data_IF_909756471305
#
_entry.id   IF_909756471305
#
_cell.length_a   1.000
_cell.length_b   1.000
_cell.length_c   1.000
_cell.angle_alpha   90.00
_cell.angle_beta   90.00
_cell.angle_gamma   90.00
#
_symmetry.space_group_name_H-M   'P 1'
#
loop_
_entity.id
_entity.type
_entity.pdbx_description
1 polymer ?
#
# COMPACT_ATOMS: atom_id res chain seq x y z
N UNK A 1 32.96 54.94 -14.93
CA UNK A 1 33.37 54.79 -13.36
C UNK A 1 32.23 54.49 -13.03
N UNK A 2 31.67 53.35 -12.12
CA UNK A 2 32.41 52.43 -11.44
C UNK A 2 31.61 51.42 -11.11
N UNK A 3 31.11 50.11 -11.02
CA UNK A 3 29.96 49.10 -10.81
C UNK A 3 30.32 48.66 -9.16
N UNK A 4 29.08 48.84 -8.31
CA UNK A 4 28.52 48.46 -7.13
C UNK A 4 29.01 46.59 -7.35
N UNK A 5 30.01 46.11 -6.93
CA UNK A 5 30.02 44.51 -6.72
C UNK A 5 29.16 44.37 -5.43
N UNK A 6 28.41 43.50 -5.35
CA UNK A 6 27.84 42.47 -4.22
C UNK A 6 28.69 41.28 -4.55
N UNK A 7 29.58 41.61 -3.13
CA UNK A 7 30.34 39.86 -2.68
C UNK A 7 29.33 39.43 -1.90
N UNK A 8 28.73 37.92 -2.62
CA UNK A 8 28.86 36.64 -2.04
C UNK A 8 29.50 36.60 -1.20
N UNK A 9 29.55 36.47 -0.11
CA UNK A 9 29.95 35.60 1.09
C UNK A 9 29.01 34.06 1.20
N UNK A 10 30.04 33.25 0.52
CA UNK A 10 30.18 31.96 0.55
C UNK A 10 28.86 31.34 2.28
N UNK A 11 27.91 30.54 1.42
CA UNK A 11 27.08 29.83 2.24
C UNK A 11 27.56 28.55 2.88
N UNK A 12 27.59 28.40 4.26
CA UNK A 12 28.51 27.02 4.85
C UNK A 12 27.94 25.55 4.32
N UNK A 13 28.41 25.04 3.86
CA UNK A 13 28.22 23.90 3.31
C UNK A 13 27.10 22.83 3.60
N UNK A 14 26.47 22.28 2.81
CA UNK A 14 25.68 21.56 3.30
C UNK A 14 26.14 20.22 3.61
N UNK A 15 25.24 19.88 5.13
CA UNK A 15 25.39 18.70 5.16
C UNK A 15 24.42 18.08 5.13
N UNK A 16 24.64 16.98 4.53
CA UNK A 16 23.87 15.76 3.90
C UNK A 16 23.22 14.81 4.81
N UNK A 17 21.75 15.54 4.89
CA UNK A 17 20.51 14.87 5.51
C UNK A 17 19.51 13.90 5.00
N UNK A 18 20.21 12.85 5.10
CA UNK A 18 19.64 11.52 4.27
C UNK A 18 17.98 11.42 5.21
N UNK A 19 17.41 10.82 3.76
CA UNK A 19 15.87 10.16 4.67
C UNK A 19 15.78 8.88 5.34
N UNK A 20 15.53 9.38 6.39
CA UNK A 20 15.32 8.24 7.60
C UNK A 20 15.05 6.99 6.65
N UNK A 21 15.03 5.24 6.74
CA UNK A 21 14.78 4.68 6.68
C UNK A 21 14.82 3.32 7.92
N UNK A 22 14.21 2.76 8.23
CA UNK A 22 14.02 2.02 9.79
C UNK A 22 13.62 0.68 9.14
N UNK A 23 13.79 -0.56 9.18
CA UNK A 23 13.44 -1.79 9.33
C UNK A 23 13.16 -2.84 10.43
N UNK A 24 12.34 -3.79 10.74
CA UNK A 24 12.49 -4.86 11.97
C UNK A 24 13.44 -5.41 11.83
N UNK A 25 14.34 -5.73 10.70
CA UNK A 25 15.63 -6.29 10.61
C UNK A 25 16.60 -5.75 11.72
N UNK A 26 16.45 -4.08 12.01
CA UNK A 26 17.69 -3.36 12.37
C UNK A 26 19.06 -3.23 11.20
N UNK A 27 19.27 -3.82 10.72
CA UNK A 27 20.16 -3.59 8.93
C UNK A 27 19.87 -2.40 8.84
N UNK A 28 21.05 -1.53 8.93
CA UNK A 28 20.98 -0.31 7.62
C UNK A 28 21.52 -0.94 6.33
N UNK A 29 20.98 -1.36 5.40
CA UNK A 29 21.31 -1.41 4.62
C UNK A 29 21.97 -0.69 3.51
N UNK A 30 23.02 -0.23 3.67
CA UNK A 30 24.53 -0.06 2.43
C UNK A 30 25.07 -0.97 1.44
N UNK A 31 24.94 -1.14 0.93
CA UNK A 31 25.22 -1.26 -0.54
C UNK A 31 24.39 -2.04 -1.85
N UNK A 32 24.05 -0.99 -2.92
CA UNK A 32 23.74 -2.00 -4.31
C UNK A 32 24.70 -2.89 -4.42
N UNK A 33 23.56 -4.34 -4.96
CA UNK A 33 24.11 -4.97 -5.56
C UNK A 33 24.47 -4.33 -7.35
N UNK A 34 25.42 -4.51 -7.74
CA UNK A 34 26.04 -3.79 -8.98
C UNK A 34 24.98 -4.55 -10.39
N UNK A 35 25.32 -4.30 -11.65
CA UNK A 35 24.60 -4.85 -12.51
C UNK A 35 25.09 -6.29 -12.89
N UNK A 36 25.28 -6.65 -12.13
CA UNK A 36 26.34 -7.80 -12.68
C UNK A 36 26.22 -9.76 -12.17
N UNK A 37 24.68 -9.76 -10.97
CA UNK A 37 24.60 -10.72 -10.70
C UNK A 37 23.25 -11.15 -11.35
N UNK A 38 23.00 -10.48 -12.95
CA UNK A 38 21.70 -11.26 -13.38
C UNK A 38 22.00 -12.72 -14.42
N UNK A 39 22.94 -12.71 -14.59
CA UNK A 39 23.43 -13.82 -15.71
C UNK A 39 23.25 -15.06 -14.80
N UNK A 40 23.08 -15.12 -14.00
CA UNK A 40 23.64 -16.64 -13.09
C UNK A 40 21.83 -17.47 -13.12
N UNK A 41 21.11 -17.50 -13.52
CA UNK A 41 19.79 -18.22 -13.68
C UNK A 41 20.00 -19.77 -14.76
N UNK A 42 20.00 -20.42 -13.67
CA UNK A 42 20.19 -22.02 -14.86
C UNK A 42 18.59 -21.94 -15.48
N UNK A 43 18.43 -21.83 -16.81
CA UNK A 43 17.13 -22.41 -17.48
C UNK A 43 17.61 -24.00 -17.44
N UNK A 44 16.81 -24.90 -16.99
CA UNK A 44 15.89 -26.16 -17.24
C UNK A 44 15.18 -26.74 -15.72
N UNK A 45 14.05 -26.58 -16.15
CA UNK A 45 13.36 -27.87 -16.03
C UNK A 45 11.84 -27.60 -16.52
N UNK A 46 12.26 -28.54 -17.94
CA UNK A 46 11.38 -29.02 -18.79
C UNK A 46 11.10 -30.21 -18.46
N UNK A 47 9.82 -30.50 -18.82
CA UNK A 47 9.61 -32.36 -18.78
C UNK A 47 8.90 -32.82 -18.01
N UNK A 48 7.66 -32.16 -17.20
CA UNK A 48 6.77 -33.14 -16.28
C UNK A 48 6.04 -34.07 -16.81
N UNK A 49 4.96 -35.55 -16.54
CA UNK A 49 4.63 -35.98 -17.56
C UNK A 49 3.32 -35.63 -17.52
N UNK A 50 2.13 -35.55 -18.64
CA UNK A 50 0.84 -35.33 -18.52
C UNK A 50 0.11 -36.60 -18.22
N UNK A 51 -0.02 -36.40 -16.91
CA UNK A 51 -1.33 -37.65 -16.86
C UNK A 51 -2.68 -37.33 -16.63
N UNK A 52 -3.90 -38.32 -17.86
CA UNK A 52 -4.86 -37.95 -18.26
C UNK A 52 -5.43 -38.67 -17.30
N UNK A 53 -6.46 -38.28 -16.25
CA UNK A 53 -7.58 -38.63 -16.03
C UNK A 53 -8.61 -37.95 -14.94
N UNK A 54 -9.57 -36.60 -14.78
CA UNK A 54 -10.49 -36.71 -14.06
C UNK A 54 -11.47 -35.88 -14.95
N UNK A 55 -12.19 -36.50 -15.76
CA UNK A 55 -13.72 -36.12 -16.01
C UNK A 55 -14.59 -36.19 -14.77
N UNK A 56 -14.24 -35.33 -14.25
CA UNK A 56 -15.81 -35.03 -13.65
C UNK A 56 -16.54 -33.57 -14.23
N UNK A 57 -17.21 -34.31 -14.50
CA UNK A 57 -18.68 -33.45 -15.13
C UNK A 57 -19.05 -31.94 -14.73
N UNK A 58 -19.25 -31.55 -15.27
CA UNK A 58 -19.81 -30.25 -14.99
C UNK A 58 -21.13 -29.98 -14.49
N UNK A 59 -21.03 -29.42 -13.19
CA UNK A 59 -22.30 -29.33 -12.46
C UNK A 59 -23.25 -28.05 -13.10
N UNK A 60 -24.77 -28.47 -13.69
CA UNK A 60 -25.82 -27.36 -14.23
C UNK A 60 -25.29 -26.57 -13.04
N UNK A 61 -25.90 -24.61 -14.31
CA UNK A 61 -26.04 -23.83 -13.70
C UNK A 61 -28.05 -24.32 -13.55
N UNK A 62 -27.69 -24.04 -11.71
CA UNK A 62 -28.40 -24.00 -10.92
C UNK A 62 -28.39 -22.42 -9.89
N UNK A 63 -29.07 -21.52 -10.13
CA UNK A 63 -29.40 -20.40 -9.39
C UNK A 63 -29.37 -20.48 -7.77
N UNK A 64 -28.38 -20.99 -7.47
CA UNK A 64 -28.34 -20.30 -5.45
C UNK A 64 -28.13 -18.94 -4.69
N UNK A 65 -29.10 -18.71 -4.79
CA UNK A 65 -28.81 -17.46 -3.66
C UNK A 65 -28.10 -17.84 -2.29
N UNK A 66 -27.15 -18.22 -2.22
CA UNK A 66 -26.29 -18.26 -1.06
C UNK A 66 -26.43 -17.31 -0.34
N UNK A 67 -27.16 -17.06 0.65
CA UNK A 67 -27.43 -15.96 1.37
C UNK A 67 -26.28 -16.18 2.77
N UNK A 68 -25.18 -15.92 2.81
CA UNK A 68 -24.09 -15.81 3.49
C UNK A 68 -23.40 -14.91 4.00
N UNK A 69 -23.62 -14.19 3.51
CA UNK A 69 -23.43 -12.59 3.47
C UNK A 69 -24.57 -11.40 3.69
N UNK A 70 -25.59 -12.33 4.72
CA UNK A 70 -26.33 -11.48 5.13
C UNK A 70 -26.09 -11.27 6.66
N UNK A 71 -25.47 -9.98 7.36
CA UNK A 71 -25.14 -9.39 8.24
C UNK A 71 -25.67 -8.04 7.97
N UNK A 72 -27.00 -7.90 9.07
CA UNK A 72 -27.62 -6.25 8.86
C UNK A 72 -26.33 -5.64 9.56
N UNK A 73 -26.56 -4.51 7.98
CA UNK A 73 -25.56 -3.59 8.18
C UNK A 73 -25.71 -2.47 8.94
N UNK A 74 -26.73 -2.33 9.50
CA UNK A 74 -27.15 -0.99 10.58
C UNK A 74 -27.08 -1.39 12.10
N UNK A 75 -25.82 -1.97 12.68
CA UNK A 75 -25.85 -1.91 13.64
C UNK A 75 -24.50 -2.79 14.02
N UNK A 76 -23.64 -2.19 13.93
CA UNK A 76 -21.90 -2.32 14.52
C UNK A 76 -21.02 -1.30 15.27
N UNK A 77 -20.19 -1.50 16.18
CA UNK A 77 -20.05 -0.17 16.79
C UNK A 77 -18.68 0.39 16.52
N UNK A 78 -18.20 0.41 15.35
CA UNK A 78 -17.11 1.42 14.85
C UNK A 78 -17.40 1.58 13.16
N UNK A 79 -17.52 3.09 12.97
CA UNK A 79 -18.01 3.90 11.51
C UNK A 79 -16.67 4.16 10.78
N UNK A 80 -16.69 3.27 9.87
CA UNK A 80 -15.34 4.02 8.92
C UNK A 80 -14.92 4.91 9.04
N UNK A 81 -13.33 5.72 9.33
CA UNK A 81 -13.32 6.68 9.84
C UNK A 81 -12.34 7.54 8.71
N UNK A 82 -14.00 9.23 8.44
CA UNK A 82 -12.89 9.86 7.16
C UNK A 82 -12.32 11.10 7.67
N UNK A 83 -11.50 11.62 7.08
CA UNK A 83 -10.55 12.93 7.19
C UNK A 83 -11.47 13.88 6.82
N UNK A 84 -11.92 14.53 7.61
CA UNK A 84 -12.90 15.78 7.42
C UNK A 84 -11.68 16.55 6.13
N UNK A 85 -10.74 16.38 5.75
CA UNK A 85 -9.77 17.52 5.02
C UNK A 85 -8.93 16.55 4.13
N UNK A 86 -8.52 16.62 3.15
CA UNK A 86 -7.47 15.98 2.44
C UNK A 86 -6.35 16.12 2.67
N UNK A 87 -5.52 15.08 3.23
CA UNK A 87 -3.98 15.11 4.04
C UNK A 87 -3.29 15.50 3.12
N UNK A 88 -3.08 14.70 1.87
CA UNK A 88 -2.25 15.51 0.78
C UNK A 88 -2.99 16.78 -0.40
N UNK A 89 -1.92 17.87 -0.48
CA UNK A 89 -2.59 18.92 -1.67
C UNK A 89 -3.18 18.61 -2.83
N UNK A 90 -3.56 19.78 -3.01
CA UNK A 90 -4.19 19.48 -4.73
C UNK A 90 -2.99 19.13 -5.54
N UNK A 91 -3.00 18.80 -6.97
CA UNK A 91 -2.09 18.20 -7.87
C UNK A 91 -1.57 17.14 -7.77
N UNK A 92 -1.75 16.42 -6.35
CA UNK A 92 -0.97 14.68 -6.38
C UNK A 92 -2.06 14.01 -8.01
N UNK A 93 -0.89 13.06 -8.18
CA UNK A 93 -1.21 11.96 -9.24
C UNK A 93 -2.34 10.86 -8.80
N UNK A 94 -3.74 10.94 -9.47
CA UNK A 94 -4.45 10.02 -8.36
C UNK A 94 -4.48 9.01 -9.60
N UNK A 95 -4.80 7.52 -8.57
CA UNK A 95 -4.99 6.46 -9.30
C UNK A 95 -6.27 6.45 -10.09
N UNK A 96 -6.64 5.96 -11.65
CA UNK A 96 -7.58 5.86 -12.07
C UNK A 96 -8.67 4.82 -11.79
N UNK A 97 -9.45 5.56 -11.19
CA UNK A 97 -11.07 4.52 -10.29
C UNK A 97 -11.36 3.22 -11.26
N UNK A 98 -11.44 3.54 -12.79
CA UNK A 98 -11.99 2.38 -13.76
C UNK A 98 -10.96 1.49 -14.23
N UNK A 99 -9.88 1.47 -13.23
CA UNK A 99 -8.97 0.67 -13.67
C UNK A 99 -9.55 -0.66 -13.16
N UNK A 100 -9.27 -1.99 -14.31
CA UNK A 100 -9.66 -2.96 -14.20
C UNK A 100 -9.38 -3.90 -13.08
N UNK A 101 -7.63 -3.46 -12.74
CA UNK A 101 -7.24 -4.09 -11.65
C UNK A 101 -7.53 -3.48 -10.32
N UNK A 102 -7.01 -2.38 -9.94
CA UNK A 102 -7.10 -1.77 -8.90
C UNK A 102 -8.83 -1.08 -8.24
N UNK A 103 -9.63 -0.60 -9.71
CA UNK A 103 -10.85 -0.09 -9.14
C UNK A 103 -11.33 -0.41 -8.04
N UNK A 104 -11.64 -1.72 -8.07
CA UNK A 104 -12.54 -2.42 -6.73
C UNK A 104 -11.57 -2.29 -5.47
N UNK A 105 -10.20 -1.78 -5.67
CA UNK A 105 -9.87 -1.25 -4.25
C UNK A 105 -10.08 -0.09 -3.59
N UNK A 106 -10.51 1.13 -4.65
CA UNK A 106 -10.67 2.51 -4.38
C UNK A 106 -12.47 2.50 -4.39
N UNK A 107 -13.25 1.77 -4.78
CA UNK A 107 -14.52 1.66 -5.02
C UNK A 107 -14.61 0.71 -2.92
N UNK A 108 -14.31 0.17 -2.72
CA UNK A 108 -14.40 0.09 -1.15
C UNK A 108 -13.71 0.43 -0.41
N UNK A 109 -12.96 1.49 -0.97
CA UNK A 109 -12.30 2.64 0.23
C UNK A 109 -13.11 3.84 0.40
N UNK A 110 -14.23 4.17 -0.87
CA UNK A 110 -14.89 4.93 -0.98
C UNK A 110 -16.61 4.55 -0.13
N UNK A 111 -16.57 3.14 0.45
CA UNK A 111 -17.48 2.35 0.90
C UNK A 111 -16.72 2.51 2.70
N UNK A 112 -15.58 3.05 2.90
CA UNK A 112 -15.02 2.62 3.98
C UNK A 112 -14.70 1.60 4.40
N UNK A 113 -14.41 0.70 3.28
CA UNK A 113 -13.74 -0.63 3.55
C UNK A 113 -12.28 -0.81 3.25
N UNK A 114 -11.58 -1.21 4.00
CA UNK A 114 -9.99 -1.59 3.37
C UNK A 114 -10.33 -3.06 3.36
N UNK A 115 -9.79 -3.12 1.48
CA UNK A 115 -10.24 -4.63 1.30
C UNK A 115 -8.35 -5.22 0.56
N UNK A 116 -8.33 -6.70 0.50
CA UNK A 116 -7.43 -7.20 0.37
C UNK A 116 -7.55 -7.88 -1.09
N UNK A 117 -6.88 -8.25 -2.46
CA UNK A 117 -7.30 -9.04 -3.28
C UNK A 117 -6.94 -10.69 -2.68
N UNK A 118 -8.15 -11.36 -2.65
CA UNK A 118 -8.32 -12.98 -2.52
C UNK A 118 -8.56 -13.87 -3.53
N UNK A 119 -7.28 -15.07 -3.68
CA UNK A 119 -8.00 -16.14 -4.92
C UNK A 119 -8.78 -16.92 -4.21
N UNK A 120 -9.57 -17.28 -5.15
CA UNK A 120 -11.32 -17.96 -4.88
C UNK A 120 -10.22 -19.58 -5.03
N UNK A 121 -9.43 -19.65 -6.11
CA UNK A 121 -9.19 -21.06 -6.13
C UNK A 121 -7.88 -22.00 -5.40
N UNK A 122 -7.38 -21.34 -4.55
CA UNK A 122 -5.99 -21.51 -3.87
C UNK A 122 -5.75 -20.48 -1.74
N UNK A 123 -7.14 -19.45 -1.67
CA UNK A 123 -7.21 -18.38 -0.68
C UNK A 123 -5.48 -18.33 0.00
N UNK A 124 -5.13 -18.12 -1.13
CA UNK A 124 -3.94 -16.41 -1.22
C UNK A 124 -3.94 -15.31 -1.33
N UNK A 125 -4.34 -14.84 -0.37
CA UNK A 125 -3.67 -12.98 -0.53
C UNK A 125 -2.93 -12.48 -1.03
N UNK A 126 -2.93 -11.33 -1.74
CA UNK A 126 -1.92 -10.68 -1.94
C UNK A 126 -2.11 -9.48 -2.10
N UNK A 127 -0.96 -8.09 -2.32
CA UNK A 127 -1.02 -7.12 -2.54
C UNK A 127 0.42 -6.56 -2.47
N UNK A 128 0.32 -5.77 -3.53
CA UNK A 128 -0.75 -4.69 -4.77
C UNK A 128 -1.79 -5.93 -5.76
N UNK A 129 -2.90 -5.07 -5.55
CA UNK A 129 -3.88 -6.10 -6.74
C UNK A 129 -3.10 -6.18 -7.53
N UNK A 130 -3.23 -7.63 -8.81
CA UNK A 130 -2.99 -7.99 -9.93
C UNK A 130 -4.12 -8.51 -10.32
N UNK A 131 -3.80 -8.87 -11.95
CA UNK A 131 -4.70 -9.69 -12.88
C UNK A 131 -4.94 -10.93 -12.30
N UNK A 132 -3.90 -11.35 -12.20
CA UNK A 132 -4.23 -12.95 -11.67
C UNK A 132 -3.35 -13.53 -10.12
N UNK A 133 -3.87 -14.84 -9.71
CA UNK A 133 -3.40 -15.21 -8.39
C UNK A 133 -1.90 -15.32 -8.37
N UNK A 134 -1.00 -14.27 -8.02
CA UNK A 134 0.67 -14.77 -7.98
C UNK A 134 1.23 -16.42 -8.02
N UNK A 135 0.41 -17.35 -7.64
CA UNK A 135 0.79 -18.60 -6.97
C UNK A 135 0.08 -19.15 -7.86
N UNK A 136 -1.28 -19.48 -7.81
CA UNK A 136 -1.86 -20.57 -9.30
C UNK A 136 -1.65 -20.26 -10.15
N UNK A 137 -1.49 -18.97 -10.47
CA UNK A 137 -2.09 -18.30 -11.78
C UNK A 137 -4.00 -18.29 -12.30
N UNK A 138 -4.56 -18.81 -11.13
CA UNK A 138 -6.23 -18.41 -11.66
C UNK A 138 -6.39 -16.49 -11.57
N UNK A 139 -7.20 -16.71 -12.47
CA UNK A 139 -8.21 -15.07 -12.80
C UNK A 139 -9.43 -15.20 -11.73
N UNK A 140 -9.38 -16.18 -11.23
CA UNK A 140 -10.64 -16.06 -10.05
C UNK A 140 -10.39 -15.36 -8.87
N UNK A 141 -10.61 -14.13 -9.01
CA UNK A 141 -9.86 -13.33 -7.74
C UNK A 141 -11.04 -12.30 -7.15
N UNK A 142 -11.06 -12.38 -5.70
CA UNK A 142 -11.87 -11.62 -5.14
C UNK A 142 -11.56 -10.61 -4.25
N UNK A 143 -12.59 -9.79 -3.54
CA UNK A 143 -12.06 -8.47 -2.21
C UNK A 143 -12.30 -9.13 -0.80
N UNK A 144 -11.50 -9.73 -0.12
CA UNK A 144 -11.40 -10.12 1.24
C UNK A 144 -11.64 -8.42 1.84
N UNK A 145 -12.38 -8.11 2.91
CA UNK A 145 -12.41 -7.09 3.65
C UNK A 145 -11.15 -7.56 5.43
N UNK A 146 -10.38 -6.70 5.35
CA UNK A 146 -9.83 -6.57 6.50
C UNK A 146 -10.72 -5.31 7.69
N UNK A 147 -10.09 -5.83 8.92
CA UNK A 147 -10.35 -5.43 9.85
C UNK A 147 -9.88 -3.67 10.00
N UNK A 148 -8.37 -3.64 9.24
CA UNK A 148 -8.63 -2.45 8.87
C UNK A 148 -7.27 -2.13 10.22
N UNK A 149 -6.64 -3.08 10.71
CA UNK A 149 -5.70 -2.54 12.40
C UNK A 149 -4.34 -3.42 11.85
N UNK A 150 -3.04 -2.74 12.30
CA UNK A 150 -1.79 -3.58 11.94
C UNK A 150 -1.36 -2.73 12.93
N UNK A 151 -0.02 -2.89 12.32
CA UNK A 151 1.84 -2.88 12.86
C UNK A 151 2.12 -2.35 12.18
N UNK A 152 2.77 -1.27 12.65
CA UNK A 152 4.03 -0.51 11.52
C UNK A 152 5.40 -1.49 11.43
N UNK A 153 5.59 -2.20 10.41
CA UNK A 153 6.30 -3.04 10.21
C UNK A 153 7.97 -2.19 9.79
N UNK A 154 7.86 -0.74 8.93
CA UNK A 154 9.09 -0.13 8.39
C UNK A 154 8.01 1.30 8.21
N UNK A 155 9.26 2.29 8.37
CA UNK A 155 8.54 3.73 7.69
C UNK A 155 9.64 4.57 7.18
N UNK A 156 9.18 5.46 6.68
CA UNK A 156 10.20 6.65 6.10
C UNK A 156 9.19 8.21 6.54
N UNK A 157 10.49 9.01 7.04
CA UNK A 157 9.67 9.80 7.33
C UNK A 157 10.35 11.12 6.08
N UNK A 158 9.73 11.57 5.13
CA UNK A 158 10.20 12.64 4.10
C UNK A 158 9.50 14.10 4.59
N UNK A 159 11.18 14.49 4.56
CA UNK A 159 11.48 15.77 4.64
C UNK A 159 11.65 16.09 3.40
N UNK A 160 11.85 15.86 2.60
CA UNK A 160 12.46 16.41 1.11
C UNK A 160 11.88 15.91 -0.08
N UNK A 161 10.08 16.20 -0.12
CA UNK A 161 9.43 15.35 -1.58
C UNK A 161 9.82 15.81 -2.29
N UNK A 162 10.06 14.81 -3.33
CA UNK A 162 10.20 15.47 -5.11
C UNK A 162 9.11 16.10 -5.87
N UNK A 163 8.13 15.42 -5.41
CA UNK A 163 6.67 16.03 -6.17
C UNK A 163 5.80 17.53 -5.92
N UNK A 164 6.29 18.69 -6.87
CA UNK A 164 5.94 19.82 -6.74
C UNK A 164 4.75 19.85 -6.18
N UNK A 165 3.99 19.42 -5.78
CA UNK A 165 2.46 19.31 -5.30
C UNK A 165 2.67 19.93 -4.12
N UNK A 166 4.40 18.70 -3.17
CA UNK A 166 4.35 18.67 -2.13
C UNK A 166 5.73 19.37 -1.71
N UNK A 167 6.11 20.42 -2.23
CA UNK A 167 7.00 21.54 -2.14
C UNK A 167 6.89 21.75 -0.84
N UNK A 168 6.09 22.54 -0.54
CA UNK A 168 5.43 23.39 0.82
C UNK A 168 4.89 22.25 1.86
N UNK A 169 4.30 20.88 1.61
CA UNK A 169 4.02 19.82 2.82
C UNK A 169 4.70 19.11 2.96
N UNK A 170 5.31 19.08 4.02
CA UNK A 170 6.19 18.30 4.96
C UNK A 170 6.88 18.80 5.99
N UNK A 171 7.33 17.99 7.01
CA UNK A 171 7.42 16.85 7.34
C UNK A 171 6.16 15.78 7.27
N UNK A 172 6.22 14.76 6.35
CA UNK A 172 4.83 13.46 6.73
C UNK A 172 6.12 12.21 6.37
N UNK A 173 5.21 11.48 7.52
CA UNK A 173 5.26 10.02 7.63
C UNK A 173 4.79 9.05 6.72
N UNK A 174 5.41 8.32 6.00
CA UNK A 174 4.42 6.88 5.09
C UNK A 174 5.43 5.84 5.72
N UNK A 175 4.28 4.82 6.39
CA UNK A 175 4.77 3.61 6.60
C UNK A 175 4.15 2.32 5.83
N UNK A 176 4.96 1.49 6.18
CA UNK A 176 4.65 -0.21 5.42
C UNK A 176 3.75 -0.57 6.95
N UNK A 177 2.24 -1.05 6.81
CA UNK A 177 2.13 -1.54 8.08
C UNK A 177 1.61 -3.25 7.51
N UNK A 178 1.88 -3.94 8.47
CA UNK A 178 1.35 -5.38 8.54
C UNK A 178 -0.14 -5.65 9.17
N UNK A 179 -1.31 -6.19 8.32
CA UNK A 179 -2.33 -6.18 8.97
C UNK A 179 -2.11 -7.23 10.14
N UNK A 180 -3.43 -6.95 10.73
CA UNK A 180 -3.19 -8.35 12.02
C UNK A 180 -4.10 -9.18 11.92
N UNK A 181 -5.09 -9.20 10.86
CA UNK A 181 -6.03 -10.24 10.22
C UNK A 181 -5.50 -10.83 9.39
N UNK A 182 -4.19 -10.38 8.41
CA UNK A 182 -3.65 -10.37 6.99
C UNK A 182 -2.12 -10.31 7.43
N UNK A 183 -1.42 -11.55 8.20
CA UNK A 183 -0.02 -10.81 8.36
C UNK A 183 0.74 -10.99 7.24
N UNK A 184 0.57 -11.71 6.15
CA UNK A 184 1.19 -11.92 4.94
C UNK A 184 1.25 -10.55 4.16
N UNK A 185 0.55 -9.62 4.71
CA UNK A 185 0.15 -8.78 3.60
C UNK A 185 0.51 -7.61 4.24
N UNK A 186 1.24 -6.08 3.65
CA UNK A 186 1.79 -4.92 3.91
C UNK A 186 1.56 -4.26 3.01
N UNK A 187 0.38 -3.16 3.95
CA UNK A 187 0.42 -2.05 3.17
C UNK A 187 0.56 -0.65 3.28
N UNK A 188 0.80 0.30 2.43
CA UNK A 188 2.08 1.28 2.42
C UNK A 188 0.72 2.28 2.47
N UNK A 189 1.04 3.16 3.35
CA UNK A 189 0.28 4.31 3.56
C UNK A 189 0.62 5.78 4.28
N UNK A 190 0.57 6.76 4.48
CA UNK A 190 0.82 8.07 5.14
C UNK A 190 -0.21 7.51 6.43
N UNK A 191 1.01 7.92 7.24
CA UNK A 191 0.32 7.90 8.65
C UNK A 191 -0.16 9.72 9.25
N UNK A 192 -1.35 9.87 9.16
CA UNK A 192 -1.51 11.27 9.16
C UNK A 192 -0.95 11.92 10.14
N UNK A 193 -0.90 11.17 11.50
CA UNK A 193 -1.00 12.18 13.22
C UNK A 193 0.05 11.32 13.23
N UNK A 194 1.54 11.02 12.46
CA UNK A 194 2.76 10.31 12.96
C UNK A 194 3.21 11.31 13.72
N UNK A 195 4.08 11.13 14.72
CA UNK A 195 4.98 11.59 15.37
C UNK A 195 6.28 12.49 14.07
N UNK A 196 6.89 13.17 14.58
CA UNK A 196 7.70 14.08 13.57
C UNK A 196 9.01 14.05 13.92
N UNK A 197 10.46 14.10 12.86
CA UNK A 197 11.70 14.33 13.60
C UNK A 197 12.03 13.22 13.94
N UNK A 198 12.02 11.78 13.41
CA UNK A 198 12.13 10.83 13.44
C UNK A 198 12.15 9.60 14.99
N UNK A 199 10.69 10.48 15.27
CA UNK A 199 10.24 9.75 16.44
C UNK A 199 9.25 8.74 16.40
N UNK A 200 9.05 8.22 15.45
CA UNK A 200 8.16 7.23 15.09
C UNK A 200 8.62 5.91 15.46
N UNK A 201 8.20 5.12 16.02
CA UNK A 201 8.61 3.55 16.47
C UNK A 201 8.30 2.69 15.62
N UNK A 202 8.76 1.46 15.01
CA UNK A 202 8.78 0.25 14.21
C UNK A 202 8.03 -0.72 15.25
N UNK A 203 6.69 -1.29 15.04
CA UNK A 203 6.05 -1.75 16.12
C UNK A 203 4.56 -1.06 16.58
N UNK A 204 4.90 0.21 16.87
CA UNK A 204 3.40 1.19 16.84
C UNK A 204 2.28 0.44 16.08
N UNK A 205 1.18 1.15 16.88
CA UNK A 205 -0.38 0.60 16.88
C UNK A 205 -0.70 1.51 15.87
N UNK A 206 -1.31 0.74 14.52
CA UNK A 206 -2.22 1.96 13.60
C UNK A 206 -3.57 1.30 13.08
N UNK A 207 -4.30 2.15 12.87
CA UNK A 207 -5.50 1.66 11.96
C UNK A 207 -6.00 2.87 10.79
N UNK A 208 -6.91 2.25 10.19
CA UNK A 208 -6.99 2.62 8.75
C UNK A 208 -8.07 4.25 8.95
N UNK A 209 -7.72 5.11 8.63
CA UNK A 209 -8.94 5.85 8.02
C UNK A 209 -8.88 6.37 6.72
N UNK A 210 -9.79 7.10 5.82
CA UNK A 210 -9.65 7.16 4.38
C UNK A 210 -10.04 8.84 3.98
N UNK A 211 -9.26 9.00 3.84
CA UNK A 211 -9.18 10.26 2.74
C UNK A 211 -10.35 10.86 2.05
N UNK A 212 -10.29 11.22 1.14
CA UNK A 212 -11.31 12.06 0.53
C UNK A 212 -10.40 12.70 -0.40
N UNK A 213 -9.68 12.54 -1.46
CA UNK A 213 -8.74 13.28 -1.64
C UNK A 213 -9.14 14.59 -2.55
N UNK A 214 -8.44 15.28 -2.96
CA UNK A 214 -9.07 17.11 -3.70
C UNK A 214 -9.54 16.54 -4.97
N UNK A 215 -9.15 15.20 -5.84
CA UNK A 215 -9.96 14.68 -6.73
C UNK A 215 -11.15 13.72 -6.57
N UNK A 216 -12.06 13.69 -5.57
CA UNK A 216 -12.73 13.06 -5.19
C UNK A 216 -12.80 11.53 -4.78
N UNK A 217 -11.13 10.91 -5.37
CA UNK A 217 -11.43 9.62 -5.07
C UNK A 217 -10.90 9.55 -3.43
N UNK A 218 -11.23 7.98 -3.01
CA UNK A 218 -11.10 7.75 -1.50
C UNK A 218 -9.67 6.58 -1.58
N UNK A 219 -9.45 6.88 -0.73
CA UNK A 219 -7.28 6.35 -0.65
C UNK A 219 -7.58 6.09 0.74
N UNK A 220 -7.16 4.71 1.39
CA UNK A 220 -7.13 4.04 2.72
C UNK A 220 -5.56 5.11 3.00
N UNK A 221 -5.97 5.58 4.56
CA UNK A 221 -4.64 6.26 5.31
C UNK A 221 -4.52 5.84 6.50
N UNK A 222 -3.25 5.82 7.26
CA UNK A 222 -3.31 5.34 8.72
C UNK A 222 -3.44 6.15 9.74
N UNK A 223 -3.92 6.15 11.09
CA UNK A 223 -3.87 6.92 11.74
C UNK A 223 -3.06 6.25 12.76
N UNK A 224 -2.66 6.80 14.34
CA UNK A 224 -1.97 6.10 15.04
C UNK A 224 -3.19 5.80 16.10
N UNK A 225 -3.23 4.19 16.90
CA UNK A 225 -3.95 3.82 17.65
C UNK A 225 -3.56 4.39 18.92
#
# INVERSE_FOLDING_TARGET
MLPVRRSYTAAPTIASFANTCRSKSGESVHRGASAADWEAIPSQIRTGRRTTANSRRMPDQATSSDTRYSRDMTSGPDRAEFLDAPFFPEGMTTPDPEDPINGGYFAAAAEGRLVVQGCADCDVRQFPPELNCHTCYSFDMEWEESVGTGTVWSWVEVVHPAHPALREFGPYVVALVELDDMPEIKLMGAVVDAPLGGTMEIGSRVRVVFERTADDLVQPRWRMA
#
